data_IF_633082077082
#
_entry.id   IF_633082077082
#
_cell.length_a   1.000
_cell.length_b   1.000
_cell.length_c   1.000
_cell.angle_alpha   90.00
_cell.angle_beta   90.00
_cell.angle_gamma   90.00
#
_symmetry.space_group_name_H-M   'P 1'
#
loop_
_entity.id
_entity.type
_entity.pdbx_description
1 polymer ?
#
# COMPACT_ATOMS: atom_id res chain seq x y z
N UNK A 1 19.91 -4.32 2.11
CA UNK A 1 18.48 -5.19 2.30
C UNK A 1 17.36 -4.40 3.28
N UNK A 2 16.37 -4.76 3.44
CA UNK A 2 15.43 -3.97 4.20
C UNK A 2 14.74 -5.45 4.79
N UNK A 3 14.32 -5.43 5.98
CA UNK A 3 13.37 -5.85 7.10
C UNK A 3 12.43 -5.75 7.41
N UNK A 4 11.19 -6.15 7.88
CA UNK A 4 10.45 -5.49 8.50
C UNK A 4 9.16 -6.21 9.15
N UNK A 5 8.02 -6.18 9.82
CA UNK A 5 6.90 -6.94 10.29
C UNK A 5 6.15 -5.64 9.81
N UNK A 6 6.33 -4.48 9.65
CA UNK A 6 5.40 -3.52 9.28
C UNK A 6 4.11 -3.85 8.23
N UNK A 7 4.76 -4.21 7.20
CA UNK A 7 3.55 -4.57 6.17
C UNK A 7 2.89 -5.67 6.57
N UNK A 8 2.94 -6.54 7.58
CA UNK A 8 2.28 -7.70 8.03
C UNK A 8 1.59 -6.90 9.39
N UNK A 9 1.87 -6.22 9.84
CA UNK A 9 1.14 -5.51 11.77
C UNK A 9 0.42 -4.58 11.22
N UNK A 10 0.81 -4.04 10.47
CA UNK A 10 -0.28 -2.90 10.06
C UNK A 10 -1.40 -3.21 9.02
N UNK A 11 -1.57 -4.25 8.39
CA UNK A 11 -2.38 -4.94 7.64
C UNK A 11 -3.63 -5.20 8.54
N UNK A 12 -3.47 -6.27 10.15
CA UNK A 12 -3.97 -6.82 10.93
C UNK A 12 -4.24 -5.91 11.42
N UNK A 13 -3.94 -4.82 11.50
CA UNK A 13 -4.37 -3.49 12.49
C UNK A 13 -5.14 -2.39 11.70
N UNK A 14 -5.15 -2.86 10.31
CA UNK A 14 -6.31 -2.28 9.21
C UNK A 14 -5.70 -0.95 8.74
N UNK A 15 -4.38 -0.90 8.37
CA UNK A 15 -3.48 0.22 8.07
C UNK A 15 -2.81 -0.08 6.72
N UNK A 16 -3.52 0.07 5.72
CA UNK A 16 -2.80 -0.69 4.26
C UNK A 16 -2.94 0.96 3.54
N UNK A 17 -1.49 0.11 2.93
CA UNK A 17 -0.30 0.95 2.30
C UNK A 17 -1.37 0.91 0.90
N UNK A 18 -1.10 2.38 -0.03
CA UNK A 18 -1.69 2.46 -0.86
C UNK A 18 -0.70 3.38 -2.21
N UNK A 19 -0.86 3.60 -3.16
CA UNK A 19 -0.69 4.57 -4.15
C UNK A 19 -0.19 5.70 -3.89
N UNK A 20 -1.54 6.13 -3.22
CA UNK A 20 -1.86 7.73 -2.59
C UNK A 20 -1.55 7.80 -0.68
N UNK A 21 -0.62 6.88 -0.50
CA UNK A 21 -0.57 6.90 1.04
C UNK A 21 -1.12 5.97 1.77
N UNK A 22 -1.57 5.75 2.85
CA UNK A 22 -2.22 4.85 3.97
C UNK A 22 -3.91 5.14 3.72
N UNK A 23 -4.35 3.79 3.81
CA UNK A 23 -5.69 3.62 4.09
C UNK A 23 -6.01 3.23 5.61
N UNK A 24 -6.78 3.58 6.35
CA UNK A 24 -7.22 3.25 7.65
C UNK A 24 -8.72 2.50 7.33
N UNK A 25 -8.88 1.57 7.45
CA UNK A 25 -10.00 0.37 6.61
C UNK A 25 -11.49 0.83 7.53
N UNK A 26 -11.10 0.82 8.75
CA UNK A 26 -11.78 1.38 9.81
C UNK A 26 -12.85 2.41 9.74
N UNK A 27 -12.24 3.62 8.92
CA UNK A 27 -12.91 4.53 9.33
C UNK A 27 -14.63 4.55 8.39
N UNK A 28 -15.33 5.27 8.60
CA UNK A 28 -16.94 5.57 8.12
C UNK A 28 -17.05 5.69 6.60
N UNK A 29 -15.84 6.27 6.18
CA UNK A 29 -15.97 6.66 4.52
C UNK A 29 -15.92 5.43 4.31
N UNK A 30 -15.52 4.32 3.91
CA UNK A 30 -14.93 2.93 3.61
C UNK A 30 -16.12 1.99 3.36
N UNK A 31 -17.30 2.70 4.43
CA UNK A 31 -18.30 1.50 4.37
C UNK A 31 -19.26 1.51 3.39
N UNK A 32 -19.37 2.32 2.47
CA UNK A 32 -20.20 2.25 0.91
C UNK A 32 -19.37 2.37 0.32
N UNK A 33 -18.01 1.92 0.46
CA UNK A 33 -16.63 2.29 -1.20
C UNK A 33 -16.86 1.17 -1.32
N UNK A 34 -17.42 1.16 -3.26
CA UNK A 34 -17.19 -0.09 -3.67
C UNK A 34 -16.10 0.31 -4.50
N UNK A 35 -15.09 0.98 -4.99
CA UNK A 35 -13.69 0.63 -5.22
C UNK A 35 -13.08 -0.06 -4.53
N UNK A 36 -11.62 -0.74 -5.58
CA UNK A 36 -10.49 -1.31 -5.16
C UNK A 36 -10.04 -0.71 -3.68
N UNK A 37 -9.38 -1.34 -3.20
CA UNK A 37 -8.07 -0.33 -2.21
C UNK A 37 -7.38 0.26 -2.52
N UNK A 38 -6.68 0.19 -3.52
CA UNK A 38 -6.10 0.77 -4.57
C UNK A 38 -6.06 0.40 -5.56
N UNK A 39 -6.41 1.84 -6.59
CA UNK A 39 -6.19 1.04 -8.15
C UNK A 39 -5.54 1.23 -9.41
N UNK A 40 -4.17 0.97 -8.81
CA UNK A 40 -3.01 0.79 -9.41
C UNK A 40 -2.22 -0.93 -8.84
N UNK A 41 -3.11 -1.29 -8.07
CA UNK A 41 -2.45 -2.47 -7.42
C UNK A 41 -2.84 -3.61 -7.86
N UNK A 42 -2.40 -4.75 -8.49
CA UNK A 42 -2.93 -5.88 -9.24
C UNK A 42 -2.49 -7.04 -8.35
N UNK A 43 -2.71 -6.75 -6.93
CA UNK A 43 -3.02 -8.39 -5.95
C UNK A 43 -4.13 -8.86 -6.12
N UNK A 44 -4.33 -9.80 -5.65
CA UNK A 44 -5.68 -10.67 -5.64
C UNK A 44 -6.54 -9.81 -4.35
N UNK A 45 -6.24 -8.72 -3.59
CA UNK A 45 -7.30 -8.02 -3.18
C UNK A 45 -8.19 -7.18 -4.03
N UNK A 46 -7.13 -6.33 -4.28
CA UNK A 46 -7.52 -5.35 -5.16
C UNK A 46 -8.38 -5.61 -6.45
N UNK A 47 -7.89 -6.83 -7.18
CA UNK A 47 -8.61 -7.48 -8.02
C UNK A 47 -10.08 -7.64 -7.78
N UNK A 48 -10.44 -8.48 -6.60
CA UNK A 48 -11.36 -9.19 -6.15
C UNK A 48 -12.30 -8.52 -5.32
N UNK A 49 -11.93 -7.87 -4.56
CA UNK A 49 -12.69 -6.88 -3.14
C UNK A 49 -12.78 -5.42 -3.28
N UNK A 50 -14.28 -5.20 -2.93
CA UNK A 50 -13.98 -3.45 -2.37
C UNK A 50 -13.35 -3.14 -0.74
N UNK A 51 -12.95 -1.83 -0.74
CA UNK A 51 -12.91 -1.04 0.31
C UNK A 51 -14.59 -1.23 1.33
N UNK A 52 -15.24 -1.63 0.45
CA UNK A 52 -16.65 -1.52 1.70
C UNK A 52 -16.47 -3.33 2.55
N UNK A 53 -16.57 -3.69 1.19
CA UNK A 53 -16.40 -5.78 1.71
C UNK A 53 -14.75 -5.80 3.18
N UNK A 54 -13.77 -5.44 2.87
CA UNK A 54 -12.52 -5.22 3.46
C UNK A 54 -12.80 -4.57 4.89
N UNK A 55 -14.14 -3.27 5.28
CA UNK A 55 -14.45 -2.43 6.03
C UNK A 55 -15.31 -3.47 6.56
N UNK A 56 -15.99 -4.28 6.19
CA UNK A 56 -17.55 -5.30 6.74
C UNK A 56 -16.31 -6.23 7.54
N UNK A 57 -15.48 -7.13 6.83
CA UNK A 57 -14.62 -7.98 7.46
C UNK A 57 -13.92 -7.80 8.36
N UNK A 58 -13.55 -6.99 8.51
CA UNK A 58 -12.28 -5.93 9.89
C UNK A 58 -13.34 -5.72 10.70
N UNK A 59 -14.61 -5.11 10.59
CA UNK A 59 -15.86 -4.90 12.02
C UNK A 59 -16.46 -6.04 12.12
N UNK A 60 -16.53 -7.04 11.58
CA UNK A 60 -16.68 -8.21 12.07
C UNK A 60 -15.86 -8.77 12.63
N UNK A 61 -14.39 -8.61 12.67
CA UNK A 61 -13.42 -9.66 13.25
C UNK A 61 -12.98 -10.58 12.44
N UNK A 62 -13.39 -10.65 10.98
CA UNK A 62 -13.00 -12.03 10.17
C UNK A 62 -11.85 -12.10 9.72
N UNK A 63 -11.23 -13.97 10.27
CA UNK A 63 -9.87 -13.95 9.97
C UNK A 63 -9.55 -13.73 8.46
N UNK A 64 -10.10 -13.30 7.63
CA UNK A 64 -10.05 -13.29 6.03
C UNK A 64 -9.76 -11.79 5.79
N UNK A 65 -10.47 -11.04 6.38
CA UNK A 65 -9.85 -9.82 6.51
C UNK A 65 -8.41 -9.35 6.63
N UNK A 66 -8.14 -9.96 7.92
CA UNK A 66 -6.27 -9.99 8.07
C UNK A 66 -5.59 -10.19 7.09
N UNK A 67 -6.26 -11.76 6.17
CA UNK A 67 -5.38 -12.16 5.46
C UNK A 67 -5.01 -11.11 3.30
N UNK A 68 -6.19 -11.03 3.74
CA UNK A 68 -6.64 -9.94 2.40
C UNK A 68 -6.13 -8.77 2.31
N UNK A 69 -5.68 -7.96 3.54
CA UNK A 69 -5.29 -6.96 4.16
C UNK A 69 -3.65 -7.16 3.65
N UNK A 70 -2.86 -8.39 4.52
CA UNK A 70 -1.48 -8.62 4.63
C UNK A 70 -0.73 -8.87 3.26
N UNK A 71 -1.68 -9.70 1.92
CA UNK A 71 -1.48 -10.10 0.58
C UNK A 71 -1.51 -8.58 0.09
N UNK A 72 -2.24 -7.65 0.08
CA UNK A 72 -1.99 -6.27 -0.25
C UNK A 72 -0.95 -5.79 0.11
N UNK A 73 -0.67 -5.47 1.55
CA UNK A 73 0.44 -4.47 2.49
C UNK A 73 1.69 -5.39 1.56
N UNK A 74 1.97 -6.71 1.26
CA UNK A 74 2.87 -7.48 0.90
C UNK A 74 3.40 -6.93 -0.45
N UNK A 75 2.20 -6.79 -1.25
CA UNK A 75 2.37 -6.71 -3.11
C UNK A 75 3.00 -5.53 -2.75
N UNK A 76 1.95 -4.46 -2.18
CA UNK A 76 2.99 -2.75 -2.72
C UNK A 76 3.85 -3.10 -2.04
N UNK A 77 4.72 -3.21 -0.78
CA UNK A 77 6.35 -3.64 -0.68
C UNK A 77 6.80 -4.13 -1.92
N UNK A 78 6.43 -5.24 -1.75
CA UNK A 78 6.88 -5.51 -3.63
C UNK A 78 7.21 -5.04 -5.21
N UNK A 79 6.13 -4.23 -5.17
CA UNK A 79 6.14 -3.22 -6.05
C UNK A 79 7.15 -1.89 -5.67
N UNK A 80 7.13 -1.63 -4.88
CA UNK A 80 7.87 -0.55 -4.69
C UNK A 80 9.16 -0.89 -4.64
N UNK A 81 9.68 -2.25 -3.86
CA UNK A 81 11.16 -2.62 -4.18
C UNK A 81 11.63 -2.97 -5.78
N UNK A 82 10.40 -2.98 -6.32
CA UNK A 82 10.39 -3.69 -8.13
C UNK A 82 10.97 -2.08 -8.66
N UNK A 83 10.25 -0.92 -8.35
CA UNK A 83 10.09 0.16 -9.07
C UNK A 83 11.48 0.78 -8.51
N UNK A 84 12.06 0.76 -7.27
CA UNK A 84 13.03 1.11 -7.20
C UNK A 84 14.35 0.52 -7.61
N UNK A 85 14.07 -0.28 -7.72
CA UNK A 85 15.34 -1.61 -8.58
C UNK A 85 15.72 -0.72 -10.08
N UNK A 86 14.31 -1.00 -10.64
CA UNK A 86 14.30 -0.42 -12.27
C UNK A 86 14.61 0.69 -12.44
N UNK A 87 14.36 1.93 -11.48
CA UNK A 87 14.87 2.93 -11.50
C UNK A 87 15.88 3.26 -11.24
N UNK A 88 16.60 2.45 -10.84
CA UNK A 88 18.67 2.40 -10.03
C UNK A 88 19.00 1.84 -11.62
N UNK A 89 18.19 0.58 -11.76
CA UNK A 89 19.07 0.22 -13.65
C UNK A 89 18.73 0.72 -14.70
N UNK A 90 18.01 1.98 -14.76
CA UNK A 90 17.78 2.97 -15.95
C UNK A 90 18.00 4.68 -15.66
N UNK A 91 18.59 4.76 -14.03
CA UNK A 91 19.65 5.63 -14.03
C UNK A 91 18.54 6.72 -13.49
N UNK A 92 17.22 6.41 -13.14
CA UNK A 92 16.03 7.59 -12.79
C UNK A 92 15.68 7.00 -11.48
N UNK A 93 16.67 7.09 -10.53
CA UNK A 93 16.27 6.75 -8.88
C UNK A 93 15.71 8.39 -8.42
N UNK A 94 16.30 9.07 -8.72
CA UNK A 94 16.10 10.97 -7.87
C UNK A 94 14.37 10.91 -8.54
N UNK A 95 14.41 11.04 -9.52
CA UNK A 95 12.93 10.74 -10.52
C UNK A 95 11.53 10.07 -9.54
N UNK A 96 12.21 8.78 -9.53
CA UNK A 96 11.29 8.14 -9.09
C UNK A 96 11.17 8.33 -7.41
N UNK A 97 12.19 8.83 -6.66
CA UNK A 97 12.08 8.96 -5.32
C UNK A 97 10.97 9.93 -5.23
N UNK A 98 11.17 11.56 -5.85
CA UNK A 98 10.60 12.79 -6.06
C UNK A 98 9.17 12.14 -6.21
N UNK A 99 8.73 12.05 -7.12
CA UNK A 99 7.46 11.18 -7.78
C UNK A 99 6.96 10.63 -6.52
N UNK A 100 7.18 9.76 -5.61
CA UNK A 100 6.80 8.78 -4.29
C UNK A 100 6.62 9.88 -3.31
N UNK A 101 7.31 11.08 -3.10
CA UNK A 101 7.17 11.74 -1.51
C UNK A 101 5.89 12.75 -2.51
N UNK A 102 6.04 13.02 -3.51
CA UNK A 102 5.03 13.78 -3.64
C UNK A 102 3.41 13.63 -3.90
N UNK A 103 3.61 12.22 -4.47
CA UNK A 103 2.40 11.28 -4.22
C UNK A 103 1.98 11.09 -2.73
N UNK A 104 2.93 11.42 -1.57
CA UNK A 104 2.68 11.04 -0.13
C UNK A 104 2.39 12.48 0.52
N UNK A 105 2.47 13.86 -0.19
CA UNK A 105 2.29 15.26 0.26
C UNK A 105 3.41 14.96 1.15
N UNK A 106 4.88 15.05 1.15
CA UNK A 106 5.84 14.71 1.63
C UNK A 106 7.05 15.52 1.09
N UNK A 107 8.07 16.34 1.83
CA UNK A 107 8.73 17.09 1.26
C UNK A 107 10.00 15.94 0.44
N UNK A 108 10.76 15.98 -0.50
CA UNK A 108 11.53 15.14 -0.92
C UNK A 108 12.98 15.25 -0.03
N UNK A 109 13.41 13.88 0.43
CA UNK A 109 14.99 14.19 1.35
C UNK A 109 16.29 14.18 0.35
N UNK A 110 16.46 15.05 0.55
CA UNK A 110 18.04 15.03 -0.27
C UNK A 110 18.88 13.88 -0.30
N UNK A 111 19.05 14.03 -1.50
CA UNK A 111 19.33 12.65 -2.57
C UNK A 111 21.04 12.91 -2.59
N UNK A 112 21.87 12.63 -1.45
CA UNK A 112 23.26 12.26 -1.69
C UNK A 112 23.71 10.76 -3.25
N UNK A 113 23.59 11.32 -4.83
CA UNK A 113 23.67 10.59 -5.81
C UNK A 113 24.84 10.78 -6.15
N UNK A 114 26.01 10.36 -5.22
CA UNK A 114 27.55 10.70 -5.87
C UNK A 114 27.95 9.21 -6.58
#
# INVERSE_FOLDING_TARGET
MFDCVMPTRNARNGHLFVTDGVVKIRNAKHKSDTSPLDAECDCYTCRNYSRAYLHHLDRCNEILGARLNTIHNLRYYQRLMAGLRKAIEEGKLESFVTEFYQRQGRPVPPLNVD
#
